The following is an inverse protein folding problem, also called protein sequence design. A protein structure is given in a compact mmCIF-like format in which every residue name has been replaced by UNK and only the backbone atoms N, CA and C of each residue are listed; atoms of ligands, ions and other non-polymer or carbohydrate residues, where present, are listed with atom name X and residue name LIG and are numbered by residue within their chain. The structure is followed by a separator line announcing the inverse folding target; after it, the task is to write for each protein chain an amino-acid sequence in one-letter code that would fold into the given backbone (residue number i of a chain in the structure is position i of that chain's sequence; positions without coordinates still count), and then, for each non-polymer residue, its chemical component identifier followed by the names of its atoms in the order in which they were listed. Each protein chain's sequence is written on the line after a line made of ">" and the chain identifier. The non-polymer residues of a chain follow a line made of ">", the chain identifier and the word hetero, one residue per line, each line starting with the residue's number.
data_IF_785210028320
#
_entry.id   IF_785210028320
#
_cell.length_a   1.000
_cell.length_b   1.000
_cell.length_c   1.000
_cell.angle_alpha   90.00
_cell.angle_beta   90.00
_cell.angle_gamma   90.00
#
_symmetry.space_group_name_H-M   'P 1'
#
loop_
_entity.id
_entity.type
_entity.pdbx_description
1 polymer ?
#
# COMPACT_ATOMS: atom_id res chain seq x y z
N UNK A 1 4.27 -7.84 -2.03
CA UNK A 1 4.01 -7.56 -0.43
C UNK A 1 3.68 -8.77 0.63
N UNK A 2 2.85 -9.86 0.28
CA UNK A 2 2.86 -10.84 1.19
C UNK A 2 4.44 -11.55 1.54
N UNK A 3 5.60 -11.67 1.19
CA UNK A 3 6.86 -12.04 1.62
C UNK A 3 7.55 -11.03 2.35
N UNK A 4 7.42 -9.75 2.41
CA UNK A 4 7.44 -8.36 3.12
C UNK A 4 6.72 -8.98 4.58
N UNK A 5 5.78 -8.95 4.33
CA UNK A 5 4.63 -8.94 5.61
C UNK A 5 5.21 -10.49 6.47
N UNK A 6 5.31 -11.26 5.53
CA UNK A 6 6.30 -12.68 6.23
C UNK A 6 7.68 -12.73 7.05
N UNK A 7 8.57 -11.60 6.27
CA UNK A 7 9.75 -11.38 7.08
C UNK A 7 10.03 -10.66 8.05
N UNK A 8 9.01 -9.17 8.31
CA UNK A 8 8.74 -8.16 9.25
C UNK A 8 7.84 -8.46 10.42
N UNK A 9 6.55 -9.55 10.47
CA UNK A 9 6.30 -10.08 11.39
C UNK A 9 6.36 -11.27 12.02
N UNK A 10 7.01 -12.31 11.28
CA UNK A 10 7.21 -13.81 11.41
C UNK A 10 8.53 -14.08 11.04
N UNK A 11 9.77 -12.93 10.66
CA UNK A 11 10.99 -14.08 10.18
C UNK A 11 10.81 -15.15 9.65
N UNK A 12 9.70 -15.20 8.39
CA UNK A 12 9.68 -16.16 8.20
C UNK A 12 8.49 -15.46 6.09
N UNK A 13 9.82 -15.40 5.27
CA UNK A 13 9.48 -15.10 4.09
C UNK A 13 8.34 -15.79 3.67
N UNK A 14 7.72 -17.10 3.23
CA UNK A 14 7.07 -17.69 3.48
C UNK A 14 5.85 -17.92 4.12
N UNK A 15 5.59 -17.35 5.37
CA UNK A 15 5.02 -17.47 5.77
C UNK A 15 3.47 -17.66 5.92
N UNK A 16 2.56 -16.71 4.81
CA UNK A 16 1.29 -16.84 3.98
C UNK A 16 1.31 -17.52 2.82
N UNK A 17 2.36 -18.82 2.65
CA UNK A 17 2.14 -19.49 1.68
C UNK A 17 1.48 -21.09 1.80
N UNK A 18 0.78 -21.75 1.50
CA UNK A 18 -0.03 -22.76 1.94
C UNK A 18 -0.32 -23.37 0.42
N UNK A 19 0.33 -24.85 0.17
CA UNK A 19 0.67 -25.78 -0.50
C UNK A 19 1.21 -24.76 -1.74
N UNK A 20 2.41 -24.26 -1.65
CA UNK A 20 2.71 -23.94 -3.11
C UNK A 20 2.10 -22.19 -3.55
N UNK A 21 1.11 -21.97 -2.90
CA UNK A 21 0.09 -20.75 -3.30
C UNK A 21 -0.09 -20.05 -2.00
N UNK A 22 -0.12 -18.57 -1.98
CA UNK A 22 -0.56 -17.56 -0.82
C UNK A 22 -1.92 -17.86 -0.76
N UNK A 23 -2.32 -17.97 1.36
CA UNK A 23 -3.25 -18.47 1.90
C UNK A 23 -4.18 -16.88 1.93
N UNK A 24 -4.94 -17.00 1.39
CA UNK A 24 -6.11 -15.40 1.29
C UNK A 24 -6.62 -15.55 2.88
N UNK A 25 -7.08 -16.81 3.31
CA UNK A 25 -7.76 -16.92 4.78
C UNK A 25 -7.07 -16.15 5.84
N UNK A 26 -5.26 -16.95 5.54
CA UNK A 26 -4.49 -16.28 6.81
C UNK A 26 -4.32 -14.95 6.21
N UNK A 27 -3.98 -14.73 5.31
CA UNK A 27 -4.03 -12.92 4.60
C UNK A 27 -5.03 -12.43 5.28
N UNK A 28 -6.03 -12.41 5.04
CA UNK A 28 -7.18 -12.11 5.68
C UNK A 28 -7.92 -12.18 7.09
N UNK A 29 -7.22 -12.96 8.10
CA UNK A 29 -6.89 -12.90 9.42
C UNK A 29 -6.09 -11.89 10.06
N UNK A 30 -5.15 -11.98 9.77
CA UNK A 30 -3.67 -11.03 9.96
C UNK A 30 -4.30 -9.98 9.69
N UNK A 31 -4.49 -8.99 8.72
CA UNK A 31 -5.37 -8.17 8.16
C UNK A 31 -5.91 -7.32 9.14
N UNK A 32 -7.15 -8.30 9.42
CA UNK A 32 -8.53 -8.01 10.06
C UNK A 32 -7.64 -8.14 11.86
N UNK A 33 -6.86 -8.76 11.97
CA UNK A 33 -5.91 -8.38 13.29
C UNK A 33 -4.95 -7.44 13.64
N UNK A 34 -4.53 -6.97 12.48
CA UNK A 34 -3.65 -6.12 12.90
C UNK A 34 -4.29 -4.44 12.60
N UNK A 35 -5.65 -4.43 11.70
CA UNK A 35 -6.33 -3.13 11.66
C UNK A 35 -5.65 -2.91 9.96
N UNK A 36 -5.51 -3.89 9.02
CA UNK A 36 -4.43 -3.18 7.71
C UNK A 36 -5.68 -3.28 6.73
N UNK A 37 -6.56 -2.38 6.09
CA UNK A 37 -7.24 -2.67 5.04
C UNK A 37 -6.10 -2.13 4.19
N UNK A 38 -6.58 -2.96 2.23
CA UNK A 38 -6.24 -2.81 1.38
C UNK A 38 -7.48 -2.57 0.03
N UNK A 39 -7.00 -1.49 -0.64
CA UNK A 39 -7.54 -1.22 -1.55
C UNK A 39 -6.75 -0.40 -3.15
N UNK A 40 -7.44 -0.28 -3.93
CA UNK A 40 -6.47 0.21 -5.33
C UNK A 40 -6.60 1.78 -4.93
N UNK A 41 -6.02 2.55 -6.21
CA UNK A 41 -6.30 4.13 -6.00
C UNK A 41 -7.09 4.36 -7.33
N UNK A 42 -6.93 3.39 -7.98
CA UNK A 42 -7.87 3.36 -9.44
C UNK A 42 -8.91 1.98 -9.07
N UNK A 43 -9.96 2.63 -9.56
CA UNK A 43 -11.53 1.60 -9.39
C UNK A 43 -11.59 1.16 -10.94
N UNK A 44 -11.01 1.86 -12.45
CA UNK A 44 -11.00 0.91 -13.27
C UNK A 44 -9.43 1.51 -14.13
N UNK A 45 -8.79 0.51 -14.53
CA UNK A 45 -7.77 1.20 -15.12
C UNK A 45 -7.71 0.03 -16.55
N UNK A 46 -6.64 0.89 -17.74
CA UNK A 46 -6.34 -0.18 -18.94
C UNK A 46 -4.84 -0.08 -19.16
N UNK A 47 -5.17 -1.48 -19.36
CA UNK A 47 -3.47 -2.10 -19.48
C UNK A 47 -3.01 -2.21 -20.62
N UNK A 48 -1.91 -1.38 -21.04
CA UNK A 48 -1.79 -1.50 -22.45
C UNK A 48 -0.88 -2.43 -22.74
N UNK A 49 -0.16 -3.08 -21.28
CA UNK A 49 0.64 -4.75 -22.32
C UNK A 49 -0.07 -5.48 -21.50
N UNK A 50 -0.59 -5.94 -20.73
CA UNK A 50 -1.19 -7.16 -20.31
C UNK A 50 -0.44 -7.06 -19.09
N UNK A 51 0.16 -6.37 -18.29
CA UNK A 51 0.35 -6.45 -17.07
C UNK A 51 0.79 -5.30 -16.07
N UNK A 52 0.58 -5.24 -14.67
CA UNK A 52 0.64 -3.91 -13.61
C UNK A 52 1.63 -3.24 -13.34
N UNK A 53 2.64 -3.01 -14.63
CA UNK A 53 3.65 -1.84 -14.62
C UNK A 53 2.73 -1.02 -14.85
N UNK A 54 3.20 0.01 -13.72
CA UNK A 54 3.26 1.89 -14.05
C UNK A 54 3.30 2.81 -15.27
N UNK A 55 4.33 1.93 -16.14
CA UNK A 55 4.45 2.85 -17.63
C UNK A 55 3.80 1.94 -18.59
N UNK A 56 2.83 1.22 -18.17
CA UNK A 56 1.59 0.56 -19.22
C UNK A 56 0.74 0.77 -18.61
N UNK A 57 0.09 1.31 -17.47
CA UNK A 57 -1.23 1.08 -17.38
C UNK A 57 -1.87 2.90 -17.50
N UNK A 58 -2.81 3.31 -17.75
CA UNK A 58 -3.79 3.99 -17.96
C UNK A 58 -4.81 4.22 -16.58
N UNK A 59 -5.11 4.88 -15.81
CA UNK A 59 -6.43 5.64 -14.85
C UNK A 59 -7.24 6.13 -15.27
N UNK A 60 -8.65 5.21 -15.85
CA UNK A 60 -9.41 5.69 -16.31
C UNK A 60 -10.64 6.02 -14.82
N UNK A 61 -10.58 5.35 -14.12
CA UNK A 61 -11.45 6.04 -12.48
C UNK A 61 -10.90 5.99 -11.47
N UNK A 62 -10.95 7.00 -10.81
CA UNK A 62 -9.88 7.13 -9.55
C UNK A 62 -10.73 6.87 -8.04
N UNK A 63 -10.14 6.49 -7.45
CA UNK A 63 -11.16 5.81 -5.95
C UNK A 63 -11.91 6.93 -5.42
N UNK A 64 -12.71 6.83 -4.76
CA UNK A 64 -13.30 7.87 -4.18
C UNK A 64 -12.98 8.03 -2.74
N UNK A 65 -11.67 9.25 -2.59
CA UNK A 65 -11.25 8.48 -1.20
C UNK A 65 -11.95 9.16 -0.11
N UNK A 66 -13.00 9.86 -0.25
CA UNK A 66 -14.15 10.68 0.88
C UNK A 66 -14.63 9.39 1.43
N UNK A 67 -15.13 8.90 0.31
CA UNK A 67 -16.75 7.70 0.44
C UNK A 67 -15.78 6.74 1.20
N UNK A 68 -14.53 6.05 0.95
CA UNK A 68 -13.94 4.79 1.49
C UNK A 68 -13.81 5.66 2.82
N UNK A 69 -13.18 6.43 2.84
CA UNK A 69 -12.81 6.89 4.71
C UNK A 69 -13.85 6.98 5.18
N UNK A 70 -14.85 7.78 5.03
CA UNK A 70 -16.13 7.29 5.71
C UNK A 70 -16.39 5.85 5.94
N UNK A 71 -16.32 5.28 5.60
CA UNK A 71 -16.33 3.50 6.21
C UNK A 71 -15.59 3.18 7.08
N UNK A 72 -14.26 3.64 6.69
CA UNK A 72 -13.17 3.66 8.02
C UNK A 72 -12.59 4.70 8.67
N UNK A 73 -13.65 5.08 9.70
CA UNK A 73 -13.80 6.38 10.34
C UNK A 73 -12.35 6.23 11.23
N UNK A 74 -11.93 5.11 11.87
CA UNK A 74 -10.82 4.86 12.89
C UNK A 74 -9.21 4.93 11.77
N UNK A 75 -9.43 5.09 10.63
CA UNK A 75 -8.17 5.26 9.44
C UNK A 75 -7.30 6.67 10.24
N UNK A 76 -6.43 6.44 10.25
CA UNK A 76 -5.05 7.47 10.63
C UNK A 76 -4.06 7.56 9.67
N UNK A 77 -3.90 6.38 8.77
CA UNK A 77 -2.72 6.22 8.03
C UNK A 77 -2.87 5.96 6.48
N UNK A 78 -2.89 6.73 5.47
CA UNK A 78 -2.60 6.21 3.89
C UNK A 78 -1.49 5.99 3.74
N UNK A 79 -0.90 4.31 2.79
CA UNK A 79 0.49 4.48 2.45
C UNK A 79 0.01 3.69 1.59
N UNK A 80 0.73 4.35 0.36
CA UNK A 80 0.60 4.26 -0.70
C UNK A 80 1.82 3.56 -1.52
N UNK A 81 1.85 2.34 -2.39
CA UNK A 81 2.97 1.64 -2.53
C UNK A 81 3.10 1.60 -3.89
N UNK A 82 3.84 1.78 -4.57
CA UNK A 82 3.67 2.25 -5.99
C UNK A 82 3.91 3.46 -6.50
N UNK A 83 4.52 4.46 -7.89
CA UNK A 83 5.04 5.54 -8.25
C UNK A 83 3.26 6.03 -8.76
N UNK A 84 2.80 5.46 -9.93
CA UNK A 84 1.46 5.55 -10.43
C UNK A 84 0.12 5.54 -9.14
N UNK A 85 0.15 5.30 -8.39
CA UNK A 85 -0.86 4.55 -7.57
C UNK A 85 -0.40 6.21 -6.77
N UNK A 86 0.66 6.43 -6.00
CA UNK A 86 1.21 7.86 -5.33
C UNK A 86 0.14 8.93 -6.12
N UNK A 87 1.35 9.09 -7.35
CA UNK A 87 0.54 10.02 -8.03
C UNK A 87 -0.80 10.29 -8.80
N UNK A 88 -1.78 9.47 -8.19
CA UNK A 88 -3.17 9.51 -8.28
C UNK A 88 -3.69 9.77 -6.98
N UNK A 89 -2.96 9.44 -5.97
CA UNK A 89 -3.45 9.93 -4.45
C UNK A 89 -2.99 11.23 -3.76
N UNK A 90 -1.88 11.17 -4.69
CA UNK A 90 -1.36 12.95 -4.41
C UNK A 90 -2.13 13.94 -5.28
N UNK A 91 -2.48 13.60 -5.87
CA UNK A 91 -3.35 14.48 -6.98
C UNK A 91 -4.82 15.05 -6.74
N UNK A 92 -5.33 13.53 -5.99
CA UNK A 92 -6.40 14.04 -5.08
C UNK A 92 -7.05 14.69 -3.68
N UNK A 93 -5.36 14.55 -3.14
CA UNK A 93 -5.15 15.29 -1.71
C UNK A 93 -4.29 16.50 -1.71
N UNK A 94 -3.89 16.71 -3.04
CA UNK A 94 -3.12 17.95 -3.16
C UNK A 94 -2.02 17.89 -2.15
N UNK A 95 -1.23 16.93 -2.23
CA UNK A 95 -0.30 16.51 -1.47
C UNK A 95 1.06 16.26 -1.91
N UNK A 96 1.92 17.29 -2.12
CA UNK A 96 3.71 16.80 -2.25
C UNK A 96 3.76 15.34 -2.15
N UNK A 97 4.78 15.04 -2.77
CA UNK A 97 5.20 13.62 -2.83
C UNK A 97 6.49 13.79 -1.53
N UNK A 98 6.61 12.66 -0.86
CA UNK A 98 7.50 12.57 0.23
C UNK A 98 8.27 11.60 -0.58
N UNK A 99 9.93 12.13 0.47
CA UNK A 99 10.92 10.48 0.57
C UNK A 99 10.10 9.34 0.01
N UNK A 100 10.69 8.39 -0.29
CA UNK A 100 10.17 6.85 -0.26
C UNK A 100 11.00 6.35 1.45
N UNK A 101 9.69 6.02 1.87
CA UNK A 101 10.11 5.38 3.73
C UNK A 101 9.40 6.62 4.42
N UNK A 102 9.25 7.61 3.80
CA UNK A 102 8.53 9.04 5.04
C UNK A 102 7.03 9.14 4.49
N UNK A 103 6.69 9.90 5.04
CA UNK A 103 5.21 10.82 5.14
C UNK A 103 5.30 11.92 5.11
N UNK A 104 3.49 12.77 4.41
CA UNK A 104 3.10 13.99 4.85
C UNK A 104 2.02 13.82 5.62
N UNK A 105 1.91 14.78 6.91
CA UNK A 105 0.73 14.95 7.62
C UNK A 105 -0.56 16.07 6.96
N UNK A 106 -1.41 15.73 6.93
CA UNK A 106 -2.24 16.76 6.28
C UNK A 106 -3.95 16.23 6.94
N UNK A 107 -4.35 17.50 7.34
CA UNK A 107 -5.91 17.31 7.50
C UNK A 107 -7.30 16.96 6.42
N UNK A 108 -7.83 15.98 6.38
CA UNK A 108 -8.69 15.84 5.52
C UNK A 108 -10.08 14.89 6.53
N UNK A 109 -11.28 15.51 5.53
CA UNK A 109 -12.43 15.78 6.12
C UNK A 109 -12.42 15.97 7.88
N UNK A 110 -11.89 16.30 8.27
CA UNK A 110 -11.94 17.21 9.38
C UNK A 110 -10.89 15.99 10.22
N UNK A 111 -10.00 15.14 9.55
CA UNK A 111 -8.96 14.31 10.82
C UNK A 111 -7.71 14.78 10.22
N UNK A 112 -6.87 14.71 11.20
CA UNK A 112 -5.62 14.69 10.96
C UNK A 112 -5.35 13.10 10.64
N UNK A 113 -4.37 13.21 9.44
CA UNK A 113 -4.28 11.87 9.01
C UNK A 113 -2.48 11.81 8.46
N UNK A 114 -1.43 10.77 7.84
CA UNK A 114 -0.70 10.65 7.63
C UNK A 114 -0.76 10.15 6.41
N UNK A 115 0.09 10.99 5.30
CA UNK A 115 0.24 9.78 3.77
C UNK A 115 1.42 9.38 3.22
N UNK A 116 1.70 7.75 4.36
CA UNK A 116 3.42 7.36 3.54
C UNK A 116 3.47 7.11 1.64
N UNK A 117 4.58 7.54 1.61
CA UNK A 117 5.08 6.81 0.27
C UNK A 117 6.03 5.47 0.58
N UNK A 118 5.36 4.29 0.17
CA UNK A 118 6.29 3.35 0.41
C UNK A 118 6.78 2.35 -0.85
N UNK A 119 8.16 1.58 -1.20
CA UNK A 119 8.40 1.70 -2.32
C UNK A 119 7.79 0.31 -2.44
N UNK A 120 7.78 0.16 -4.16
CA UNK A 120 6.98 -1.15 -4.20
C UNK A 120 7.02 -2.43 -4.31
N UNK A 121 5.90 -3.22 -3.86
CA UNK A 121 6.24 -4.15 -3.27
C UNK A 121 6.39 -5.76 -4.87
N UNK A 122 6.32 -4.64 -5.64
CA UNK A 122 6.56 -5.67 -7.27
C UNK A 122 7.74 -5.91 -7.66
N UNK A 123 7.49 -7.29 -7.74
CA UNK A 123 9.09 -7.79 -7.99
C UNK A 123 10.08 -7.43 -9.73
N UNK A 124 9.37 -6.22 -9.97
CA UNK A 124 10.00 -5.41 -11.25
C UNK A 124 10.63 -4.30 -10.42
N UNK A 125 10.38 -4.09 -9.11
CA UNK A 125 10.34 -2.96 -8.56
C UNK A 125 12.35 -3.26 -8.59
N UNK A 126 13.65 -2.23 -8.53
CA UNK A 126 14.84 -2.91 -8.99
C UNK A 126 15.31 -2.11 -7.24
N UNK A 127 14.32 -3.22 -6.66
CA UNK A 127 15.32 -3.09 -4.98
C UNK A 127 15.14 -4.38 -4.44
N UNK A 128 15.89 -4.72 -3.85
CA UNK A 128 16.04 -6.85 -3.35
C UNK A 128 14.66 -6.48 -2.18
N UNK A 129 14.30 -7.69 -2.07
CA UNK A 129 13.23 -8.45 -1.16
C UNK A 129 13.70 -7.56 0.14
N UNK A 130 14.34 -7.81 1.19
CA UNK A 130 15.27 -7.61 2.05
C UNK A 130 15.15 -6.09 2.46
N UNK A 131 15.87 -5.48 1.38
CA UNK A 131 15.89 -3.78 1.86
C UNK A 131 14.28 -2.86 1.80
N UNK A 132 13.56 -4.24 0.82
CA UNK A 132 11.97 -2.89 0.59
C UNK A 132 11.58 -3.34 2.01
N UNK A 133 12.11 -4.97 2.81
CA UNK A 133 11.19 -5.52 3.91
C UNK A 133 11.81 -4.30 5.47
N UNK A 134 13.03 -3.54 5.22
CA UNK A 134 13.59 -2.94 6.02
C UNK A 134 12.42 -1.25 5.75
N UNK A 135 12.29 -0.88 4.89
CA UNK A 135 11.71 0.22 4.97
C UNK A 135 9.98 -0.02 5.62
N UNK A 136 9.26 -0.80 5.16
CA UNK A 136 8.08 -1.65 5.84
C UNK A 136 8.21 -1.85 7.35
N UNK A 137 9.22 -2.04 7.78
CA UNK A 137 9.42 -2.65 8.77
C UNK A 137 9.64 -1.42 9.80
N UNK A 138 10.27 -0.47 9.22
CA UNK A 138 10.40 0.87 10.03
C UNK A 138 9.07 1.63 10.09
N UNK A 139 7.73 1.76 8.64
CA UNK A 139 6.53 2.08 9.03
C UNK A 139 6.08 1.41 9.45
N UNK A 140 5.61 0.30 9.65
CA UNK A 140 4.96 -0.81 10.90
C UNK A 140 5.10 -0.04 12.24
N UNK A 141 6.55 -0.09 12.41
CA UNK A 141 6.74 0.00 13.62
C UNK A 141 6.58 1.26 14.38
N UNK A 142 6.10 1.97 13.41
CA UNK A 142 5.93 3.68 13.41
C UNK A 142 4.12 3.63 13.89
N UNK A 143 3.40 3.11 13.16
CA UNK A 143 2.32 3.06 13.23
C UNK A 143 1.03 1.86 13.73
N UNK A 144 1.68 0.65 14.33
CA UNK A 144 1.20 0.07 14.64
C UNK A 144 2.31 -0.09 16.45
#
# INVERSE_FOLDING_TARGET
>A
MWRIFGIIFFGKKEHFITNGKFDSAKIMDFCENKGIALYDSATAVRRLNNNASDNFLEVVDKVNLSELLMNIPNCKTLAVTGQKAFDTVSELLKIEKPEIGNFTEFKYIGREMKLYRLPSTSRAYPKPLEEKAVVYKRFFDEIL
#
